data_IF_030363566504
#
_entry.id   IF_030363566504
#
_cell.length_a   1.000
_cell.length_b   1.000
_cell.length_c   1.000
_cell.angle_alpha   90.00
_cell.angle_beta   90.00
_cell.angle_gamma   90.00
#
_symmetry.space_group_name_H-M   'P 1'
#
loop_
_entity.id
_entity.type
_entity.pdbx_description
1 polymer ?
#
# COMPACT_ATOMS: atom_id res chain seq x y z
N UNK A 1 -3.21 -5.86 2.13
CA UNK A 1 -3.47 -7.06 1.90
C UNK A 1 -3.59 -7.49 3.23
N UNK A 2 -2.49 -7.61 3.96
CA UNK A 2 -2.44 -8.27 4.96
C UNK A 2 -3.59 -7.93 6.36
N UNK A 3 -2.43 -6.74 6.33
CA UNK A 3 -3.41 -5.78 7.76
C UNK A 3 -4.93 -5.66 7.23
N UNK A 4 -5.47 -5.73 6.00
CA UNK A 4 -7.05 -5.76 5.87
C UNK A 4 -7.62 -7.26 6.27
N UNK A 5 -6.65 -8.57 6.09
CA UNK A 5 -6.91 -9.67 6.31
C UNK A 5 -7.15 -9.89 8.23
N UNK A 6 -6.24 -9.23 8.78
CA UNK A 6 -6.22 -9.42 10.12
C UNK A 6 -7.04 -7.81 10.57
N UNK A 7 -8.02 -6.74 10.19
CA UNK A 7 -8.94 -6.60 10.22
C UNK A 7 -10.45 -7.03 9.93
N UNK A 8 -10.14 -7.44 9.36
CA UNK A 8 -11.67 -8.76 8.83
C UNK A 8 -11.97 -9.55 10.01
N UNK A 9 -10.84 -10.09 10.49
CA UNK A 9 -10.42 -11.16 11.39
C UNK A 9 -10.95 -10.58 12.78
N UNK A 10 -10.48 -9.41 13.12
CA UNK A 10 -10.96 -8.40 14.11
C UNK A 10 -12.57 -8.35 14.15
N UNK A 11 -13.22 -7.93 12.85
CA UNK A 11 -14.30 -8.02 13.10
C UNK A 11 -15.78 -8.83 13.24
N UNK A 12 -16.86 -8.75 13.73
CA UNK A 12 -17.57 -9.76 13.28
C UNK A 12 -17.55 -10.68 12.13
N UNK A 13 -18.10 -11.75 12.41
CA UNK A 13 -18.54 -12.73 13.83
C UNK A 13 -17.43 -13.01 14.55
N UNK A 14 -16.01 -12.82 14.27
CA UNK A 14 -14.77 -13.71 15.05
C UNK A 14 -14.57 -12.96 16.28
N UNK A 15 -14.47 -11.98 16.00
CA UNK A 15 -14.00 -10.70 17.34
C UNK A 15 -12.82 -10.71 17.79
N UNK A 16 -12.08 -11.60 17.28
CA UNK A 16 -10.59 -11.75 17.34
C UNK A 16 -9.59 -10.44 17.75
N UNK A 17 -8.98 -10.41 19.19
CA UNK A 17 -7.82 -9.73 18.83
C UNK A 17 -6.76 -9.56 18.05
N UNK A 18 -6.33 -8.50 17.79
CA UNK A 18 -5.37 -8.08 16.71
C UNK A 18 -3.68 -8.99 16.77
N UNK A 19 -3.17 -9.35 18.25
CA UNK A 19 -2.76 -10.26 18.53
C UNK A 19 -2.86 -11.67 17.92
N UNK A 20 -4.06 -12.14 18.16
CA UNK A 20 -4.31 -13.20 18.37
C UNK A 20 -5.01 -13.62 16.21
N UNK A 21 -5.23 -12.77 15.83
CA UNK A 21 -5.35 -12.71 14.16
C UNK A 21 -3.93 -12.45 13.34
N UNK A 22 -2.90 -11.58 14.18
CA UNK A 22 -1.34 -11.63 13.64
C UNK A 22 -1.05 -13.37 13.81
N UNK A 23 -1.01 -13.86 14.87
CA UNK A 23 -0.69 -14.87 15.42
C UNK A 23 -1.03 -16.24 14.76
N UNK A 24 -2.34 -16.42 13.63
CA UNK A 24 -3.05 -17.18 12.90
C UNK A 24 -2.44 -17.33 11.13
N UNK A 25 -2.59 -15.40 11.11
CA UNK A 25 -1.60 -15.16 9.57
C UNK A 25 0.20 -15.78 10.01
N UNK A 26 0.71 -15.59 10.89
CA UNK A 26 2.18 -15.77 10.63
C UNK A 26 2.22 -17.17 10.84
N UNK A 27 1.78 -18.48 11.30
CA UNK A 27 1.46 -19.73 11.53
C UNK A 27 1.14 -20.25 10.33
N UNK A 28 -0.17 -19.27 9.46
CA UNK A 28 -0.57 -20.29 8.60
C UNK A 28 0.50 -20.86 7.11
N UNK A 29 -0.15 -21.71 6.43
CA UNK A 29 0.44 -22.30 4.94
C UNK A 29 0.71 -20.96 4.10
N UNK A 30 1.92 -21.05 3.48
CA UNK A 30 1.71 -20.14 2.01
C UNK A 30 0.51 -20.12 1.37
N UNK A 31 0.16 -21.38 1.13
CA UNK A 31 -1.19 -21.52 -0.15
C UNK A 31 -2.29 -20.71 0.52
N UNK A 32 -2.25 -20.76 2.09
CA UNK A 32 -3.14 -20.23 2.50
C UNK A 32 -3.59 -18.50 2.40
N UNK A 33 -2.31 -17.92 2.06
CA UNK A 33 -2.58 -16.71 1.87
C UNK A 33 -2.24 -16.46 0.56
N UNK A 34 -1.85 -17.30 -0.43
CA UNK A 34 -2.21 -17.02 -1.73
C UNK A 34 -3.38 -17.49 -2.06
N UNK A 35 -4.25 -17.90 -1.33
CA UNK A 35 -5.58 -18.59 -1.75
C UNK A 35 -6.44 -17.17 -1.34
N UNK A 36 -6.32 -17.10 0.23
CA UNK A 36 -6.96 -15.86 0.42
C UNK A 36 -6.89 -13.99 -0.92
N UNK A 37 -5.65 -13.80 -1.18
CA UNK A 37 -5.12 -13.04 -1.90
C UNK A 37 -5.71 -13.25 -3.04
N UNK A 38 -6.35 -14.41 -3.57
CA UNK A 38 -6.86 -14.42 -5.08
C UNK A 38 -8.89 -14.84 -4.93
N UNK A 39 -9.39 -14.77 -3.64
CA UNK A 39 -10.69 -14.40 -3.60
C UNK A 39 -10.74 -13.28 -3.14
N UNK A 40 -9.61 -11.92 -3.12
CA UNK A 40 -9.75 -10.87 -2.98
C UNK A 40 -9.66 -10.13 -4.42
N UNK A 41 -8.67 -10.80 -5.08
CA UNK A 41 -8.50 -10.92 -6.63
C UNK A 41 -9.93 -11.01 -7.52
N UNK A 42 -10.64 -11.91 -7.46
CA UNK A 42 -11.86 -12.40 -7.70
C UNK A 42 -12.90 -11.55 -7.53
N UNK A 43 -13.18 -11.29 -6.47
CA UNK A 43 -14.44 -10.09 -5.44
C UNK A 43 -13.98 -8.87 -6.11
N UNK A 44 -12.88 -8.35 -6.64
CA UNK A 44 -12.72 -7.11 -6.85
C UNK A 44 -13.48 -7.23 -8.32
N UNK A 45 -13.78 -7.96 -9.47
CA UNK A 45 -13.94 -8.00 -10.41
C UNK A 45 -13.43 -6.86 -11.40
N UNK A 46 -12.06 -7.15 -11.80
CA UNK A 46 -11.02 -6.36 -12.50
C UNK A 46 -11.23 -5.50 -13.64
N UNK A 47 -12.63 -6.50 -14.47
CA UNK A 47 -13.02 -5.92 -15.85
C UNK A 47 -14.46 -4.87 -15.43
N UNK A 48 -14.87 -4.91 -14.23
CA UNK A 48 -16.08 -4.22 -13.89
C UNK A 48 -17.13 -5.22 -13.75
N UNK A 49 -18.22 -4.88 -13.76
CA UNK A 49 -19.89 -5.46 -13.16
C UNK A 49 -19.96 -6.44 -14.88
N UNK A 50 -21.45 -7.24 -14.90
CA UNK A 50 -21.17 -7.86 -16.20
C UNK A 50 -22.12 -7.02 -17.31
N UNK A 51 -21.45 -7.01 -18.80
CA UNK A 51 -21.23 -8.25 -19.36
C UNK A 51 -20.06 -9.00 -19.45
N UNK A 52 -19.02 -8.50 -18.71
CA UNK A 52 -17.90 -7.98 -18.70
C UNK A 52 -17.55 -9.91 -17.70
N UNK A 53 -16.59 -10.80 -18.42
CA UNK A 53 -16.18 -11.89 -17.90
C UNK A 53 -15.77 -11.63 -16.87
N UNK A 54 -16.24 -13.19 -16.00
CA UNK A 54 -14.96 -13.31 -13.52
C UNK A 54 -13.92 -13.27 -14.75
N UNK A 55 -13.11 -12.72 -13.21
CA UNK A 55 -11.45 -13.04 -13.32
C UNK A 55 -11.07 -14.58 -13.09
N UNK A 56 -11.99 -15.71 -12.44
CA UNK A 56 -11.85 -16.56 -12.44
C UNK A 56 -12.96 -17.48 -13.53
N UNK A 57 -12.33 -18.55 -13.78
CA UNK A 57 -13.20 -19.15 -14.78
C UNK A 57 -14.01 -20.46 -13.63
N UNK A 58 -15.15 -21.42 -13.98
CA UNK A 58 -15.74 -22.27 -13.28
C UNK A 58 -14.89 -23.08 -12.56
N UNK A 59 -13.80 -23.69 -13.20
CA UNK A 59 -13.45 -24.50 -12.50
C UNK A 59 -11.90 -23.72 -11.38
N UNK A 60 -11.56 -22.69 -11.49
CA UNK A 60 -11.03 -21.57 -10.75
C UNK A 60 -11.95 -21.46 -9.58
N UNK A 61 -12.97 -20.95 -9.67
CA UNK A 61 -14.39 -20.62 -8.78
C UNK A 61 -14.37 -21.81 -8.23
N UNK A 62 -14.64 -23.15 -8.26
CA UNK A 62 -14.40 -24.15 -7.78
C UNK A 62 -13.50 -24.58 -6.78
N UNK A 63 -12.08 -23.90 -7.41
CA UNK A 63 -10.80 -24.02 -6.22
C UNK A 63 -11.03 -23.03 -5.23
N UNK A 64 -11.20 -21.89 -5.47
CA UNK A 64 -11.62 -20.76 -4.39
C UNK A 64 -12.68 -21.33 -3.48
N UNK A 65 -13.69 -22.09 -3.33
CA UNK A 65 -14.09 -22.26 -2.87
C UNK A 65 -14.06 -21.80 -1.48
N UNK A 66 -14.95 -21.26 -0.83
CA UNK A 66 -14.92 -20.24 1.02
C UNK A 66 -14.27 -21.71 1.56
N UNK A 67 -14.20 -22.82 1.72
CA UNK A 67 -13.81 -23.36 2.68
C UNK A 67 -12.75 -24.54 2.25
N UNK A 68 -11.89 -24.04 1.62
CA UNK A 68 -10.39 -24.93 1.72
C UNK A 68 -9.31 -24.48 2.05
N UNK A 69 -9.43 -23.16 2.51
CA UNK A 69 -8.52 -22.56 3.25
C UNK A 69 -8.70 -21.55 4.88
N UNK A 70 -7.40 -21.67 5.66
CA UNK A 70 -7.46 -21.36 6.89
C UNK A 70 -8.31 -20.25 7.23
N UNK A 71 -8.72 -19.20 6.81
CA UNK A 71 -8.93 -17.87 6.51
C UNK A 71 -10.65 -18.35 6.01
N UNK A 72 -11.68 -17.54 6.91
CA UNK A 72 -13.07 -17.06 6.69
C UNK A 72 -13.44 -16.75 5.13
N UNK A 73 -14.14 -17.17 4.35
CA UNK A 73 -14.75 -16.73 3.18
C UNK A 73 -14.43 -15.14 2.74
N UNK A 74 -13.37 -14.76 1.69
CA UNK A 74 -13.61 -13.67 1.60
C UNK A 74 -15.11 -13.25 1.21
N UNK A 75 -15.47 -12.00 1.70
CA UNK A 75 -17.19 -11.03 1.14
C UNK A 75 -16.74 -10.47 1.18
N UNK A 76 -16.39 -9.57 -0.30
CA UNK A 76 -16.62 -8.56 -0.54
C UNK A 76 -17.35 -7.29 0.13
N UNK A 77 -17.22 -6.23 0.57
CA UNK A 77 -18.23 -4.79 0.85
C UNK A 77 -19.17 -4.53 -0.71
N UNK A 78 -20.10 -4.58 -0.32
CA UNK A 78 -21.06 -4.67 -1.33
C UNK A 78 -20.90 -2.70 -1.67
N UNK A 79 -21.02 -1.96 -0.74
CA UNK A 79 -20.56 -0.86 -0.99
C UNK A 79 -19.59 -0.29 -1.66
N UNK A 80 -18.69 -1.37 -1.81
CA UNK A 80 -16.80 -0.35 -2.43
C UNK A 80 -16.61 -1.87 -3.59
N UNK A 81 -18.21 -1.94 -4.39
CA UNK A 81 -18.14 -2.85 -5.82
C UNK A 81 -17.35 -1.85 -6.56
N UNK A 82 -16.24 -2.97 -6.87
CA UNK A 82 -15.57 -2.34 -8.23
C UNK A 82 -14.45 -0.95 -7.68
N UNK A 83 -13.67 -1.03 -5.96
CA UNK A 83 -12.88 -0.53 -5.70
C UNK A 83 -11.74 -1.38 -4.84
N UNK A 84 -10.79 -1.55 -4.94
CA UNK A 84 -9.37 -2.39 -4.88
C UNK A 84 -10.27 -2.49 -3.26
N UNK A 85 -10.46 -3.87 -2.96
CA UNK A 85 -10.27 -4.21 -0.99
C UNK A 85 -9.09 -4.87 -0.73
N UNK A 86 -7.94 -3.75 -1.48
CA UNK A 86 -6.20 -4.21 -0.55
C UNK A 86 -5.65 -2.82 -0.45
N UNK A 87 -4.43 -2.91 -0.39
CA UNK A 87 -3.83 -1.13 0.06
C UNK A 87 -3.52 -0.72 -1.15
N UNK A 88 -3.26 0.81 -1.15
CA UNK A 88 -3.21 1.45 -2.85
C UNK A 88 -1.51 1.27 -2.77
N UNK A 89 -0.99 1.34 -3.93
CA UNK A 89 0.79 0.77 -3.62
C UNK A 89 1.67 1.80 -3.27
N UNK A 90 0.82 3.52 -2.98
CA UNK A 90 1.92 4.11 -2.00
C UNK A 90 1.95 3.59 -0.78
N UNK A 91 1.42 2.72 -0.13
CA UNK A 91 1.65 1.92 1.14
C UNK A 91 2.95 1.08 0.77
N UNK A 92 2.90 0.15 -0.05
CA UNK A 92 3.96 -0.15 -0.62
C UNK A 92 5.38 0.28 -1.10
N UNK A 93 5.42 1.36 -1.39
CA UNK A 93 6.16 2.33 -1.93
C UNK A 93 6.76 3.22 -0.77
N UNK A 94 6.23 3.26 0.83
CA UNK A 94 6.53 3.60 1.66
C UNK A 94 7.48 3.02 2.37
N UNK A 95 6.84 1.49 2.65
CA UNK A 95 7.06 0.53 3.24
C UNK A 95 9.04 -0.03 2.32
N UNK A 96 8.74 0.11 1.47
CA UNK A 96 9.56 -0.69 0.70
C UNK A 96 10.54 0.38 0.66
N UNK A 97 10.67 1.57 0.92
CA UNK A 97 12.06 2.43 0.76
C UNK A 97 12.44 2.30 2.50
N UNK A 98 11.75 1.54 3.26
CA UNK A 98 12.44 0.95 4.55
C UNK A 98 13.73 -0.10 4.65
N UNK A 99 13.58 -0.63 3.37
CA UNK A 99 14.95 -1.77 2.98
C UNK A 99 14.27 -3.00 3.58
N UNK A 100 13.22 -2.77 4.27
CA UNK A 100 12.90 -4.20 4.90
C UNK A 100 12.89 -5.69 3.81
N UNK A 101 12.34 -5.28 2.77
CA UNK A 101 12.60 -6.62 1.60
C UNK A 101 14.16 -7.20 1.75
N UNK A 102 15.12 -6.33 1.74
CA UNK A 102 16.11 -6.35 1.11
C UNK A 102 17.29 -6.98 2.41
N UNK A 103 16.29 -6.53 3.73
CA UNK A 103 16.84 -6.90 5.39
C UNK A 103 16.85 -8.17 4.95
N UNK A 104 15.46 -9.06 5.08
CA UNK A 104 14.82 -10.34 5.23
C UNK A 104 15.08 -10.70 4.10
N UNK A 105 15.45 -10.59 3.10
CA UNK A 105 16.18 -11.48 2.05
C UNK A 105 17.47 -11.93 2.02
N UNK A 106 18.54 -11.20 3.04
CA UNK A 106 19.60 -11.19 3.76
C UNK A 106 19.11 -12.52 4.85
N UNK A 107 18.47 -12.05 5.60
CA UNK A 107 17.41 -13.42 7.10
C UNK A 107 17.63 -14.41 6.37
N UNK A 108 16.51 -14.83 5.02
CA UNK A 108 16.60 -15.66 4.59
C UNK A 108 17.65 -16.44 4.01
N UNK A 109 18.62 -15.78 3.14
CA UNK A 109 19.96 -16.14 2.95
C UNK A 109 20.75 -17.02 3.72
N UNK A 110 21.17 -16.20 5.25
CA UNK A 110 21.56 -17.07 6.26
C UNK A 110 21.14 -17.81 6.96
N UNK A 111 19.34 -18.31 7.15
CA UNK A 111 19.06 -19.54 7.05
C UNK A 111 19.14 -20.58 6.28
N UNK A 112 19.18 -20.24 5.19
CA UNK A 112 19.09 -21.16 3.87
C UNK A 112 20.21 -21.50 3.51
N UNK A 113 21.06 -20.99 3.93
CA UNK A 113 22.59 -21.12 2.73
C UNK A 113 23.79 -21.11 3.84
N UNK A 114 23.60 -19.53 4.33
CA UNK A 114 24.72 -19.23 5.03
C UNK A 114 25.28 -19.51 6.42
N UNK A 115 23.62 -20.55 7.17
CA UNK A 115 23.84 -20.81 8.70
C UNK A 115 24.83 -19.97 10.10
N UNK A 116 24.27 -18.46 9.65
CA UNK A 116 25.27 -17.23 10.14
C UNK A 116 24.33 -17.01 11.14
N UNK A 117 23.25 -17.39 11.22
CA UNK A 117 21.99 -16.92 11.89
C UNK A 117 21.77 -18.25 12.92
N UNK A 118 22.42 -19.04 13.37
CA UNK A 118 22.02 -20.38 13.85
C UNK A 118 20.51 -20.68 13.51
N UNK A 119 20.17 -22.05 14.35
CA UNK A 119 19.16 -23.02 14.24
C UNK A 119 17.69 -22.43 14.35
N UNK A 120 16.88 -22.18 13.29
CA UNK A 120 15.78 -21.07 13.59
C UNK A 120 14.95 -22.38 13.90
N UNK A 121 14.03 -21.31 15.17
CA UNK A 121 12.25 -22.17 15.53
C UNK A 121 11.48 -22.73 14.69
N UNK A 122 10.97 -23.91 14.53
CA UNK A 122 9.84 -24.26 13.82
C UNK A 122 8.92 -23.09 13.14
N UNK A 123 8.83 -22.27 14.57
CA UNK A 123 7.52 -21.19 13.68
C UNK A 123 8.55 -20.40 12.41
N UNK A 124 10.46 -19.78 12.89
CA UNK A 124 10.32 -19.16 11.85
C UNK A 124 10.98 -19.69 10.57
N UNK A 125 11.23 -21.67 11.10
CA UNK A 125 11.20 -22.22 9.63
C UNK A 125 9.95 -21.52 8.94
N UNK A 126 8.55 -21.97 9.21
CA UNK A 126 7.62 -21.17 8.39
C UNK A 126 7.60 -20.05 8.48
N UNK A 127 7.68 -19.35 8.54
CA UNK A 127 7.78 -17.70 8.32
C UNK A 127 8.85 -17.90 7.30
N UNK A 128 9.87 -18.62 7.11
CA UNK A 128 11.15 -18.39 6.00
C UNK A 128 10.18 -19.04 5.16
N UNK A 129 9.41 -20.21 4.71
CA UNK A 129 8.92 -20.80 4.29
C UNK A 129 7.63 -19.28 3.00
N UNK A 130 6.74 -18.74 3.94
CA UNK A 130 6.08 -17.83 3.79
C UNK A 130 6.84 -16.88 2.93
N UNK A 131 7.76 -16.44 3.53
CA UNK A 131 8.35 -15.21 2.98
C UNK A 131 8.97 -15.52 1.68
N UNK A 132 10.14 -16.36 1.12
CA UNK A 132 10.33 -16.66 0.01
C UNK A 132 9.29 -17.24 -0.97
N UNK A 133 8.02 -17.39 -0.46
CA UNK A 133 6.95 -17.62 -1.82
C UNK A 133 6.30 -16.32 -1.83
N UNK A 134 5.70 -15.43 -0.95
CA UNK A 134 5.61 -14.23 -1.13
C UNK A 134 6.44 -13.13 -1.58
N UNK A 135 8.08 -12.88 -0.77
CA UNK A 135 8.72 -11.64 -1.72
C UNK A 135 9.68 -12.01 -2.62
N UNK A 136 9.83 -13.54 -2.65
CA UNK A 136 11.12 -13.78 -3.71
C UNK A 136 10.51 -15.02 -4.86
N UNK A 137 8.94 -15.03 -5.00
CA UNK A 137 8.71 -15.74 -6.11
C UNK A 137 8.86 -17.12 -5.86
N UNK A 138 9.07 -17.81 -4.98
CA UNK A 138 9.45 -19.47 -4.76
C UNK A 138 8.10 -20.13 -4.81
N UNK A 139 8.31 -20.99 -6.36
CA UNK A 139 7.51 -22.01 -6.18
C UNK A 139 5.97 -21.66 -6.46
N UNK A 140 5.25 -21.04 -7.09
CA UNK A 140 3.64 -20.37 -6.78
C UNK A 140 2.44 -21.38 -7.06
N UNK A 141 1.87 -22.01 -6.42
CA UNK A 141 0.84 -23.21 -6.83
C UNK A 141 -0.08 -22.38 -7.68
N UNK A 142 -0.26 -21.38 -7.85
CA UNK A 142 -1.59 -20.44 -8.20
C UNK A 142 -0.86 -19.35 -9.53
N UNK A 143 0.25 -19.99 -10.15
CA UNK A 143 1.22 -19.66 -11.18
C UNK A 143 0.52 -18.17 -12.09
N UNK A 144 -0.73 -18.85 -12.77
CA UNK A 144 -1.39 -18.28 -14.26
C UNK A 144 -1.45 -16.52 -13.55
N UNK A 145 -1.24 -16.38 -12.50
CA UNK A 145 -1.71 -15.18 -11.69
C UNK A 145 -0.96 -14.42 -11.16
N UNK A 146 0.66 -14.66 -11.21
CA UNK A 146 1.73 -13.80 -10.79
C UNK A 146 1.95 -12.73 -11.27
N UNK A 147 2.81 -11.54 -10.81
CA UNK A 147 3.22 -10.51 -11.55
C UNK A 147 4.56 -10.65 -12.16
N UNK A 148 5.09 -12.09 -11.86
CA UNK A 148 6.55 -12.42 -12.01
C UNK A 148 6.26 -13.26 -13.43
N UNK A 149 7.14 -13.60 -14.04
CA UNK A 149 7.66 -15.08 -14.73
C UNK A 149 8.91 -15.20 -15.16
N UNK A 150 9.02 -15.93 -15.83
CA UNK A 150 10.15 -15.99 -17.08
C UNK A 150 11.04 -15.01 -17.75
N UNK A 151 9.74 -14.20 -18.02
CA UNK A 151 10.13 -13.00 -18.82
C UNK A 151 10.34 -11.65 -17.47
N UNK A 152 9.71 -11.98 -16.44
CA UNK A 152 9.76 -10.59 -15.29
C UNK A 152 10.42 -11.60 -14.12
N UNK A 153 11.72 -11.66 -13.54
CA UNK A 153 11.73 -13.10 -13.13
C UNK A 153 12.08 -12.38 -11.56
N UNK A 154 12.62 -10.77 -11.63
CA UNK A 154 12.47 -10.22 -10.25
C UNK A 154 11.42 -9.87 -9.77
N UNK A 155 10.80 -10.20 -8.70
CA UNK A 155 9.93 -9.03 -7.71
C UNK A 155 10.03 -7.47 -7.40
N UNK A 156 11.15 -7.70 -7.44
CA UNK A 156 11.62 -5.88 -6.56
C UNK A 156 11.16 -5.26 -7.96
N UNK A 157 12.43 -5.68 -8.97
CA UNK A 157 12.09 -5.09 -10.67
C UNK A 157 10.65 -4.60 -11.11
N UNK A 158 10.07 -5.72 -10.79
CA UNK A 158 8.23 -5.50 -11.13
C UNK A 158 7.46 -4.23 -10.13
N UNK A 159 7.77 -4.27 -8.89
CA UNK A 159 7.54 -3.43 -8.12
C UNK A 159 7.68 -1.73 -8.51
N UNK A 160 9.45 -1.93 -8.46
CA UNK A 160 9.92 -0.89 -8.62
C UNK A 160 9.23 -0.03 -9.98
N UNK A 161 9.16 -0.89 -10.99
CA UNK A 161 8.46 -0.32 -12.46
C UNK A 161 7.02 0.13 -12.13
N UNK A 162 6.61 -1.04 -11.01
CA UNK A 162 4.99 -0.26 -10.98
C UNK A 162 4.99 0.48 -10.21
N UNK A 163 5.83 1.52 -9.02
CA UNK A 163 6.00 2.74 -8.64
C UNK A 163 6.13 3.91 -9.65
N UNK A 164 6.79 3.67 -10.59
CA UNK A 164 7.70 4.25 -11.82
C UNK A 164 6.38 5.05 -12.42
N UNK A 165 5.82 3.83 -12.85
CA UNK A 165 4.53 4.16 -13.69
C UNK A 165 3.69 4.38 -13.15
N UNK A 166 3.47 4.37 -11.79
CA UNK A 166 2.01 5.31 -11.20
C UNK A 166 2.47 6.27 -10.77
N UNK A 167 3.76 6.39 -9.73
CA UNK A 167 4.29 7.84 -9.13
C UNK A 167 5.43 8.70 -9.75
N UNK A 168 6.24 7.97 -11.18
CA UNK A 168 7.10 8.91 -11.12
C UNK A 168 8.58 8.50 -10.38
N UNK A 169 8.04 8.07 -9.13
CA UNK A 169 9.40 7.85 -8.36
C UNK A 169 9.91 6.28 -8.74
N UNK A 170 11.51 5.97 -8.12
CA UNK A 170 12.29 5.25 -7.57
C UNK A 170 11.76 4.72 -6.35
N UNK A 171 12.67 4.07 -5.59
CA UNK A 171 13.04 3.55 -4.54
C UNK A 171 14.58 4.32 -3.86
N UNK A 172 14.43 4.76 -3.15
CA UNK A 172 15.87 5.60 -2.53
C UNK A 172 16.87 5.31 -2.10
N UNK A 173 17.28 3.62 -2.72
CA UNK A 173 18.67 2.92 -2.25
C UNK A 173 18.49 2.15 -3.67
N UNK A 174 19.70 1.73 -3.96
CA UNK A 174 19.87 1.03 -4.74
C UNK A 174 19.40 -1.04 -4.91
N UNK A 175 20.33 -1.63 -5.14
CA UNK A 175 20.39 -3.41 -4.80
C UNK A 175 20.94 -3.90 -3.53
N UNK A 176 21.07 -4.63 -3.44
CA UNK A 176 21.43 -5.19 -2.13
C UNK A 176 22.85 -5.02 -1.38
N UNK A 177 23.38 -4.52 -3.07
CA UNK A 177 24.95 -4.39 -2.63
C UNK A 177 25.21 -2.94 -3.12
N UNK A 178 23.87 -1.93 -2.50
CA UNK A 178 24.04 -0.76 -3.26
C UNK A 178 24.24 -0.51 -4.59
N UNK A 179 24.30 -1.25 -5.35
CA UNK A 179 24.23 -1.11 -7.05
C UNK A 179 23.48 -0.12 -7.58
N UNK A 180 23.68 0.76 -8.64
CA UNK A 180 22.20 1.13 -9.11
C UNK A 180 21.37 -0.40 -10.01
N UNK A 181 19.76 0.08 -9.36
CA UNK A 181 18.96 -1.01 -9.57
C UNK A 181 18.80 -1.38 -11.42
N UNK A 182 18.65 -2.37 -12.11
CA UNK A 182 18.78 -2.74 -13.33
C UNK A 182 17.30 -3.24 -13.78
N UNK A 183 16.08 -2.20 -13.94
CA UNK A 183 15.46 -2.99 -14.69
C UNK A 183 14.18 -2.24 -15.50
N UNK A 184 13.09 -2.90 -16.12
CA UNK A 184 12.80 -2.56 -18.03
C UNK A 184 11.58 -1.24 -17.21
N UNK A 185 12.46 -0.39 -17.12
CA UNK A 185 11.89 0.62 -16.54
C UNK A 185 10.32 1.24 -17.82
N UNK A 186 9.50 1.58 -17.76
CA UNK A 186 8.28 2.12 -18.64
C UNK A 186 8.48 3.25 -19.27
N UNK A 187 8.27 3.71 -20.67
CA UNK A 187 8.69 4.90 -21.27
C UNK A 187 7.88 5.83 -20.83
N UNK A 188 6.67 5.26 -19.91
CA UNK A 188 5.59 6.82 -20.15
C UNK A 188 6.04 6.54 -18.46
N UNK A 189 5.76 7.30 -17.76
CA UNK A 189 5.36 7.31 -16.18
C UNK A 189 4.45 9.01 -15.91
N UNK A 190 4.34 8.74 -14.30
CA UNK A 190 3.07 9.61 -13.50
C UNK A 190 4.15 11.02 -13.38
N UNK A 191 5.06 11.75 -14.12
CA UNK A 191 5.85 12.83 -14.03
C UNK A 191 5.83 13.78 -12.80
N UNK A 192 4.26 13.98 -12.65
CA UNK A 192 3.64 15.25 -11.62
C UNK A 192 3.45 14.97 -10.41
N UNK A 193 3.17 13.75 -10.34
CA UNK A 193 2.72 13.17 -8.86
C UNK A 193 3.20 14.24 -7.35
N UNK A 194 4.34 13.56 -7.35
CA UNK A 194 4.85 14.52 -6.84
C UNK A 194 4.28 16.13 -6.03
N UNK A 195 4.22 16.82 -7.26
CA UNK A 195 4.50 18.18 -7.44
C UNK A 195 2.75 18.34 -6.53
N UNK A 196 2.13 17.57 -7.32
CA UNK A 196 0.01 18.11 -7.13
C UNK A 196 0.01 17.18 -6.09
N UNK A 197 0.60 16.07 -5.25
CA UNK A 197 0.54 15.89 -4.22
C UNK A 197 0.84 16.33 -2.82
N UNK A 198 2.25 16.65 -3.04
CA UNK A 198 2.80 18.01 -2.14
C UNK A 198 2.06 19.18 -1.87
N UNK A 199 1.81 19.60 -2.82
CA UNK A 199 0.40 20.84 -3.23
C UNK A 199 -0.69 20.81 -2.40
N UNK A 200 -1.28 19.44 -2.67
CA UNK A 200 -2.40 18.81 -2.07
C UNK A 200 -2.03 19.07 -0.39
N UNK A 201 -1.56 18.23 -0.28
CA UNK A 201 -0.84 18.32 1.55
C UNK A 201 -0.59 19.71 2.03
N UNK A 202 0.07 20.74 1.62
CA UNK A 202 -0.24 21.78 1.81
C UNK A 202 -0.92 22.91 2.16
N UNK A 203 -2.36 22.65 1.13
CA UNK A 203 -3.24 22.98 1.22
C UNK A 203 -3.92 22.82 1.97
N UNK A 204 -4.18 20.87 2.53
CA UNK A 204 -4.63 20.67 3.46
C UNK A 204 -4.66 20.99 5.04
N UNK A 205 -2.84 21.01 5.10
CA UNK A 205 -2.28 21.49 6.12
C UNK A 205 -2.82 23.20 6.52
N UNK A 206 -3.13 24.03 5.60
CA UNK A 206 -3.72 25.33 6.25
C UNK A 206 -5.07 25.01 6.43
N UNK A 207 -5.90 24.30 6.12
CA UNK A 207 -7.26 23.87 6.13
C UNK A 207 -7.13 23.31 7.72
N UNK A 208 -6.61 22.25 7.62
CA UNK A 208 -6.28 22.00 9.06
C UNK A 208 -5.91 22.96 10.61
N UNK A 209 -4.92 23.84 9.78
CA UNK A 209 -4.54 24.36 11.13
C UNK A 209 -6.02 25.39 10.84
N UNK A 210 -6.56 25.78 9.92
CA UNK A 210 -8.18 26.90 9.98
C UNK A 210 -8.40 26.44 11.23
N UNK A 211 -9.31 24.90 10.78
CA UNK A 211 -10.30 24.34 11.66
C UNK A 211 -10.08 24.84 13.17
N UNK A 212 -9.21 24.48 13.34
CA UNK A 212 -8.84 24.94 14.90
C UNK A 212 -8.60 26.30 15.27
N UNK A 213 -8.07 27.03 14.32
CA UNK A 213 -8.84 28.58 14.73
C UNK A 213 -10.05 29.05 14.65
N UNK A 214 -10.51 29.74 15.85
CA UNK A 214 -11.77 29.78 16.68
C UNK A 214 -11.92 31.53 15.96
N UNK A 215 -10.71 32.21 15.79
CA UNK A 215 -10.96 33.93 15.73
C UNK A 215 -9.92 33.64 14.33
N UNK A 216 -9.91 34.86 13.51
CA UNK A 216 -9.16 35.22 12.35
C UNK A 216 -10.20 35.28 11.05
N UNK A 217 -9.29 35.31 9.70
CA UNK A 217 -9.95 35.04 8.67
C UNK A 217 -9.64 33.67 8.13
N UNK A 218 -10.51 33.31 7.61
CA UNK A 218 -10.60 31.63 7.23
C UNK A 218 -9.96 31.37 5.98
N UNK A 219 -8.53 31.03 5.88
CA UNK A 219 -7.81 31.25 5.15
C UNK A 219 -7.72 29.72 4.29
N UNK A 220 -8.77 28.71 4.48
CA UNK A 220 -9.03 27.60 3.86
C UNK A 220 -9.65 27.86 2.35
N UNK A 221 -9.37 27.31 1.62
CA UNK A 221 -9.65 27.26 0.13
C UNK A 221 -10.54 26.16 -0.77
N UNK A 222 -11.23 25.67 -0.06
CA UNK A 222 -12.00 24.59 -0.56
C UNK A 222 -12.27 24.19 -1.79
N UNK A 223 -12.33 25.47 -3.17
CA UNK A 223 -12.38 25.02 -4.71
C UNK A 223 -11.06 24.93 -4.30
N UNK A 224 -9.71 25.04 -4.58
CA UNK A 224 -8.58 24.62 -4.39
C UNK A 224 -8.07 23.25 -4.17
N UNK A 225 -8.81 23.25 -2.59
CA UNK A 225 -8.10 21.30 -2.19
C UNK A 225 -9.20 20.44 -3.17
N UNK A 226 -10.53 21.16 -4.14
CA UNK A 226 -10.88 20.05 -4.83
C UNK A 226 -10.28 19.84 -5.71
N UNK A 227 -9.78 21.39 -6.93
CA UNK A 227 -8.92 21.06 -7.86
C UNK A 227 -7.83 20.44 -7.98
N UNK A 228 -7.25 20.53 -7.21
CA UNK A 228 -5.79 19.81 -6.51
C UNK A 228 -6.62 17.87 -6.59
N UNK A 229 -6.98 17.50 -5.92
CA UNK A 229 -8.06 16.70 -5.64
C UNK A 229 -7.70 15.53 -6.70
N UNK A 230 -8.82 16.49 -7.49
CA UNK A 230 -9.26 15.93 -8.63
C UNK A 230 -8.00 15.82 -9.56
N UNK A 231 -7.11 16.73 -9.89
CA UNK A 231 -6.18 16.76 -10.54
C UNK A 231 -5.37 15.68 -10.62
N UNK A 232 -4.85 15.32 -8.82
CA UNK A 232 -4.25 14.11 -8.86
C UNK A 232 -5.19 12.81 -9.05
N UNK A 233 -5.95 12.75 -8.65
CA UNK A 233 -7.55 11.61 -9.29
C UNK A 233 -6.90 11.27 -10.53
N UNK A 234 -7.28 12.33 -11.30
CA UNK A 234 -7.07 12.16 -12.90
C UNK A 234 -5.50 11.33 -13.17
N UNK A 235 -4.39 11.86 -12.82
CA UNK A 235 -2.89 11.46 -12.93
C UNK A 235 -3.11 10.25 -12.13
N UNK A 236 -3.60 9.63 -11.42
CA UNK A 236 -3.41 8.29 -10.85
C UNK A 236 -3.99 7.44 -11.39
N UNK A 237 -5.74 7.78 -12.27
CA UNK A 237 -6.79 6.97 -13.09
C UNK A 237 -5.89 6.41 -14.11
N UNK A 238 -5.59 7.75 -14.93
CA UNK A 238 -5.18 7.55 -16.14
C UNK A 238 -3.76 6.12 -15.99
N UNK A 239 -3.47 6.21 -15.33
CA UNK A 239 -2.09 5.23 -15.22
C UNK A 239 -2.69 3.64 -14.78
N UNK A 240 -3.91 3.38 -14.39
CA UNK A 240 -4.82 2.54 -13.78
C UNK A 240 -5.83 1.85 -15.27
N UNK A 241 -5.89 2.36 -16.09
CA UNK A 241 -7.31 2.49 -16.89
C UNK A 241 -7.12 0.62 -17.48
N UNK A 242 -7.96 0.39 -17.60
CA UNK A 242 -8.44 -1.51 -17.65
C UNK A 242 -7.61 -2.05 -16.57
N UNK A 243 -7.37 -1.32 -15.57
CA UNK A 243 -6.54 -2.18 -14.03
C UNK A 243 -5.27 -2.53 -14.60
N UNK A 244 -4.40 -1.94 -15.66
CA UNK A 244 -3.26 -2.01 -15.76
C UNK A 244 -2.28 -2.40 -15.20
N UNK A 245 -2.90 -2.07 -13.73
CA UNK A 245 -1.46 -2.24 -12.51
C UNK A 245 -2.67 -2.63 -11.36
N UNK A 246 -3.42 -3.11 -11.38
CA UNK A 246 -4.31 -3.83 -10.28
C UNK A 246 -3.58 -4.79 -9.28
N UNK A 247 -3.02 -5.71 -10.00
CA UNK A 247 -2.38 -7.08 -9.67
C UNK A 247 -0.96 -6.75 -9.06
N UNK A 248 -0.08 -6.22 -9.82
CA UNK A 248 1.12 -5.01 -9.20
C UNK A 248 1.11 -4.66 -7.87
N UNK A 249 0.37 -4.11 -8.39
CA UNK A 249 -0.27 -3.45 -6.53
C UNK A 249 -1.12 -4.01 -5.30
N UNK A 250 -1.82 -5.31 -5.82
CA UNK A 250 -2.06 -6.37 -5.07
C UNK A 250 -0.95 -7.01 -4.40
N UNK A 251 0.01 -7.68 -5.31
CA UNK A 251 1.20 -8.59 -5.02
C UNK A 251 2.09 -7.40 -4.15
N UNK A 252 2.12 -6.47 -4.49
CA UNK A 252 2.64 -5.50 -3.82
C UNK A 252 2.29 -5.05 -1.96
N UNK A 253 1.28 -5.22 -1.97
CA UNK A 253 0.33 -4.46 -0.82
C UNK A 253 0.44 -6.11 0.02
N UNK A 254 0.42 -7.51 -0.58
CA UNK A 254 0.60 -8.41 -0.19
C UNK A 254 2.39 -8.59 0.61
N UNK A 255 3.22 -8.74 -0.23
CA UNK A 255 4.34 -8.77 -0.12
C UNK A 255 5.09 -7.76 1.26
N UNK A 256 4.67 -5.97 0.98
CA UNK A 256 4.80 -4.95 2.18
C UNK A 256 4.08 -5.51 3.40
N UNK A 257 2.51 -5.86 2.84
CA UNK A 257 1.72 -6.63 4.32
C UNK A 257 2.12 -7.36 5.33
N UNK A 258 3.22 -8.08 4.17
CA UNK A 258 4.01 -9.72 5.81
C UNK A 258 5.13 -8.90 5.96
N UNK A 259 5.74 -8.12 5.04
CA UNK A 259 7.12 -7.71 6.23
C UNK A 259 6.87 -6.39 7.29
N UNK A 260 5.51 -5.88 6.65
CA UNK A 260 4.99 -5.09 7.86
C UNK A 260 4.62 -5.54 9.15
N UNK A 261 3.55 -7.04 8.80
CA UNK A 261 3.42 -7.82 9.94
C UNK A 261 4.33 -8.34 10.85
N UNK A 262 5.26 -8.82 9.78
CA UNK A 262 6.87 -9.81 10.59
C UNK A 262 7.66 -8.79 11.49
N UNK A 263 7.26 -7.18 11.44
CA UNK A 263 7.98 -5.99 12.32
C UNK A 263 6.75 -5.73 13.27
N UNK A 264 5.74 -5.64 13.13
CA UNK A 264 4.75 -5.16 13.91
C UNK A 264 4.92 -5.41 15.38
N UNK A 265 5.04 -6.84 15.63
CA UNK A 265 5.13 -7.36 16.80
C UNK A 265 6.72 -8.54 17.39
N UNK A 266 7.02 -8.65 18.43
CA UNK A 266 7.69 -9.58 18.27
C UNK A 266 7.66 -11.03 17.69
N UNK A 267 7.84 -11.35 16.56
CA UNK A 267 7.29 -12.18 15.89
C UNK A 267 8.45 -13.40 16.10
N UNK A 268 8.22 -14.47 15.56
CA UNK A 268 9.28 -15.48 15.92
C UNK A 268 10.24 -15.60 15.14
N UNK A 269 10.78 -14.69 14.20
CA UNK A 269 11.76 -14.26 13.57
C UNK A 269 12.72 -13.15 14.15
N UNK A 270 12.12 -12.19 14.81
CA UNK A 270 12.16 -11.39 15.38
C UNK A 270 12.75 -11.59 17.10
N UNK A 271 11.92 -12.42 17.59
CA UNK A 271 12.96 -13.27 19.08
C UNK A 271 13.99 -14.76 18.28
N UNK A 272 13.84 -15.14 17.68
CA UNK A 272 15.21 -16.15 17.26
C UNK A 272 16.54 -15.45 16.83
N UNK A 273 16.12 -13.64 16.58
CA UNK A 273 17.45 -12.85 16.07
C UNK A 273 17.71 -12.09 17.04
N UNK A 274 16.80 -12.18 18.60
CA UNK A 274 16.93 -11.63 19.68
C UNK A 274 16.92 -9.92 19.13
N UNK A 275 15.70 -9.68 18.66
CA UNK A 275 15.66 -8.47 17.88
C UNK A 275 14.33 -7.45 18.62
N UNK A 276 14.11 -8.39 19.48
CA UNK A 276 12.94 -7.34 20.65
C UNK A 276 12.94 -6.10 20.47
N UNK A 277 11.95 -5.16 19.74
CA UNK A 277 12.03 -3.78 20.24
C UNK A 277 10.33 -3.59 20.57
N UNK A 278 10.18 -2.10 20.68
CA UNK A 278 8.55 -1.05 21.18
C UNK A 278 8.27 -1.16 19.77
N UNK A 279 9.25 -0.98 18.46
CA UNK A 279 8.63 -0.12 17.35
C UNK A 279 9.09 -1.24 16.20
N UNK A 280 8.61 -0.98 14.98
CA UNK A 280 8.95 -1.55 13.59
C UNK A 280 10.10 -1.02 13.18
N UNK A 281 10.97 -0.34 12.98
CA UNK A 281 11.83 0.67 13.10
C UNK A 281 13.40 0.09 13.78
N UNK A 282 12.76 0.05 14.86
CA UNK A 282 14.00 -0.26 16.12
C UNK A 282 14.13 -2.28 15.70
N UNK A 283 13.20 -2.75 15.66
CA UNK A 283 13.10 -4.41 14.98
C UNK A 283 13.92 -4.33 13.82
N UNK A 284 13.22 -3.70 12.59
CA UNK A 284 14.40 -3.98 11.59
C UNK A 284 15.66 -3.37 11.33
N UNK A 285 16.22 -2.48 12.44
CA UNK A 285 17.21 -2.09 12.83
C UNK A 285 18.06 -2.87 13.21
N UNK A 286 17.36 -3.45 14.33
CA UNK A 286 18.14 -4.50 15.07
C UNK A 286 18.16 -5.97 14.18
N UNK A 287 17.54 -6.64 13.56
CA UNK A 287 17.62 -7.29 12.45
C UNK A 287 18.28 -7.27 10.96
N UNK A 288 18.99 -5.88 11.01
CA UNK A 288 20.16 -5.28 9.75
C UNK A 288 20.61 -5.52 10.61
N UNK A 289 21.32 -5.39 11.59
CA UNK A 289 22.59 -5.31 11.90
C UNK A 289 22.79 -6.73 12.16
N UNK A 290 22.04 -8.26 12.13
CA UNK A 290 22.17 -9.19 12.34
C UNK A 290 22.88 -9.48 10.78
N UNK A 291 22.44 -9.19 9.90
CA UNK A 291 22.93 -9.50 8.41
C UNK A 291 23.79 -8.65 7.30
N UNK A 292 24.03 -7.59 7.96
CA UNK A 292 25.23 -6.16 7.87
C UNK A 292 24.71 -5.30 6.77
N UNK A 293 23.17 -5.05 6.90
CA UNK A 293 22.30 -4.33 6.42
C UNK A 293 21.69 -3.11 7.13
N UNK A 294 21.91 -1.90 6.79
CA UNK A 294 21.33 -0.91 7.58
C UNK A 294 19.62 -1.05 7.10
N UNK A 295 18.76 -0.38 7.92
CA UNK A 295 17.54 0.33 7.24
C UNK A 295 17.93 1.54 6.60
N UNK A 296 16.67 2.49 5.58
CA UNK A 296 16.50 3.39 5.72
C UNK A 296 16.54 4.47 6.98
N UNK A 297 17.18 5.43 7.04
CA UNK A 297 17.36 6.35 8.52
C UNK A 297 16.15 6.91 7.93
N UNK A 298 14.86 7.18 7.49
CA UNK A 298 13.43 7.43 7.60
C UNK A 298 12.56 6.84 7.77
N UNK A 299 12.94 5.45 8.02
CA UNK A 299 12.22 4.23 8.15
C UNK A 299 10.60 4.45 9.30
N UNK A 300 11.56 5.21 10.17
CA UNK A 300 10.17 5.49 11.65
C UNK A 300 9.24 6.31 10.87
N UNK A 301 9.23 7.27 9.91
CA UNK A 301 8.39 7.75 9.90
C UNK A 301 7.52 6.88 8.07
N UNK A 302 8.46 6.41 7.31
CA UNK A 302 7.72 5.42 6.77
C UNK A 302 6.50 4.36 7.05
N UNK A 303 7.09 3.85 8.03
CA UNK A 303 6.40 2.72 8.76
C UNK A 303 4.95 3.35 9.20
N UNK A 304 5.14 5.02 9.99
CA UNK A 304 4.20 5.24 10.84
C UNK A 304 3.34 5.89 9.59
N UNK A 305 3.39 6.20 8.34
CA UNK A 305 2.87 6.64 7.39
C UNK A 305 1.85 5.69 6.55
N UNK A 306 2.52 4.15 6.42
CA UNK A 306 1.83 4.01 5.36
C UNK A 306 0.09 3.25 5.63
N UNK A 307 -0.17 2.90 6.32
CA UNK A 307 -1.43 3.03 6.53
C UNK A 307 -2.59 4.50 5.81
N UNK A 308 -2.10 5.33 6.34
CA UNK A 308 -2.88 7.17 6.37
C UNK A 308 -2.49 7.06 4.61
N UNK A 309 -1.15 6.55 4.16
CA UNK A 309 -0.71 7.27 3.04
C UNK A 309 -1.74 6.61 1.96
N UNK A 310 -1.69 4.79 2.32
CA UNK A 310 -3.22 4.24 1.79
C UNK A 310 -4.96 4.88 1.82
N UNK A 311 -5.22 5.42 2.89
CA UNK A 311 -6.24 5.68 2.94
C UNK A 311 -6.45 6.81 2.29
N UNK A 312 -5.33 7.75 2.43
CA UNK A 312 -5.19 9.30 1.97
C UNK A 312 -5.44 8.70 -0.08
N UNK A 313 -4.85 8.10 -0.70
CA UNK A 313 -4.58 7.77 -2.00
C UNK A 313 -6.20 7.32 -2.39
N UNK A 314 -6.51 5.94 -1.93
CA UNK A 314 -7.78 5.38 -1.60
C UNK A 314 -8.87 6.97 -2.18
N UNK A 315 -9.03 7.21 -0.72
CA UNK A 315 -10.15 8.59 -0.73
C UNK A 315 -9.77 9.16 -2.16
N UNK A 316 -8.87 9.48 -2.34
CA UNK A 316 -8.36 10.61 -3.49
C UNK A 316 -8.89 9.78 -4.78
N UNK A 317 -8.50 8.69 -4.76
CA UNK A 317 -8.89 7.84 -6.32
C UNK A 317 -10.33 7.80 -6.25
N UNK A 318 -11.20 7.11 -5.17
CA UNK A 318 -12.04 7.33 -5.32
C UNK A 318 -13.55 8.04 -6.24
N UNK A 319 -12.91 9.52 -5.67
CA UNK A 319 -13.24 10.40 -5.93
C UNK A 319 -14.76 10.99 -5.22
N UNK A 320 -14.64 10.51 -3.69
CA UNK A 320 -15.66 11.05 -2.76
C UNK A 320 -15.61 12.41 -2.75
N UNK A 321 -14.32 13.19 -3.23
CA UNK A 321 -14.20 14.49 -2.73
C UNK A 321 -14.69 14.94 -4.44
N UNK A 322 -16.40 14.94 -4.76
CA UNK A 322 -17.10 14.97 -5.94
C UNK A 322 -16.98 16.50 -6.34
N UNK A 323 -17.10 17.54 -5.50
CA UNK A 323 -16.97 19.34 -5.83
C UNK A 323 -16.06 19.78 -4.05
N UNK A 324 -16.37 21.17 -4.02
CA UNK A 324 -15.74 21.75 -3.05
C UNK A 324 -16.20 21.72 -2.20
N UNK A 325 -17.34 21.74 -2.19
CA UNK A 325 -18.45 21.40 -0.53
C UNK A 325 -18.19 19.81 -0.38
N UNK A 326 -17.47 19.30 -0.59
CA UNK A 326 -16.87 17.52 0.28
C UNK A 326 -15.68 17.71 -0.11
N UNK A 327 -14.38 19.09 0.30
CA UNK A 327 -13.15 19.12 0.37
C UNK A 327 -12.94 18.79 1.53
N UNK A 328 -13.78 19.19 2.96
CA UNK A 328 -13.51 18.79 4.34
C UNK A 328 -13.44 17.09 4.41
N UNK A 329 -13.63 16.65 3.73
CA UNK A 329 -13.79 15.27 3.62
C UNK A 329 -11.89 14.95 4.19
N UNK A 330 -11.36 15.89 3.48
CA UNK A 330 -9.41 15.58 3.58
C UNK A 330 -9.26 16.30 4.77
N UNK A 331 -9.99 16.75 5.61
CA UNK A 331 -8.97 17.59 6.17
C UNK A 331 -10.14 17.72 7.86
N UNK A 332 -11.40 17.66 7.81
CA UNK A 332 -12.17 17.24 9.15
C UNK A 332 -11.80 16.03 9.78
N UNK A 333 -11.93 16.29 11.13
CA UNK A 333 -12.07 14.76 11.93
C UNK A 333 -13.29 14.14 11.60
N UNK A 334 -14.37 14.67 11.94
CA UNK A 334 -15.99 14.83 11.89
C UNK A 334 -16.84 15.88 10.47
N UNK A 335 -17.87 15.00 10.05
CA UNK A 335 -18.44 15.47 9.35
C UNK A 335 -19.19 16.85 10.28
N UNK A 336 -19.36 17.86 9.19
CA UNK A 336 -20.04 19.17 9.69
C UNK A 336 -21.14 18.85 9.90
N UNK A 337 -21.63 19.74 10.71
CA UNK A 337 -22.80 19.82 11.58
C UNK A 337 -24.45 20.10 10.47
N UNK A 338 -25.32 18.75 10.45
CA UNK A 338 -26.04 18.60 9.21
C UNK A 338 -25.83 17.63 8.75
N UNK A 339 -24.65 17.17 8.18
CA UNK A 339 -24.36 15.95 7.05
C UNK A 339 -25.56 14.85 7.43
N UNK A 340 -26.28 14.44 6.20
CA UNK A 340 -26.87 13.59 6.14
C UNK A 340 -26.85 12.17 6.90
N UNK A 341 -27.49 11.13 6.49
CA UNK A 341 -26.72 9.83 7.33
C UNK A 341 -26.32 9.22 6.26
N UNK A 342 -24.90 8.79 6.59
CA UNK A 342 -24.43 8.20 5.70
C UNK A 342 -23.40 8.93 4.86
N UNK A 343 -23.37 10.29 4.93
CA UNK A 343 -21.73 11.10 4.45
C UNK A 343 -20.49 10.13 4.73
N UNK A 344 -19.96 10.87 4.02
CA UNK A 344 -18.39 10.59 3.65
C UNK A 344 -17.55 10.40 4.54
N UNK A 345 -17.42 9.46 5.68
CA UNK A 345 -16.40 9.60 7.05
C UNK A 345 -15.06 10.65 6.25
N UNK A 346 -14.43 11.41 7.17
CA UNK A 346 -13.64 12.34 7.18
C UNK A 346 -12.00 11.38 6.93
N UNK A 347 -11.24 11.75 7.03
CA UNK A 347 -9.67 10.97 6.60
C UNK A 347 -8.99 12.49 7.71
N UNK A 348 -9.40 13.65 8.27
CA UNK A 348 -8.41 14.55 8.35
C UNK A 348 -7.13 14.09 9.36
N UNK A 349 -7.04 13.03 10.60
CA UNK A 349 -6.66 12.59 11.28
C UNK A 349 -5.47 11.37 10.69
N UNK A 350 -5.80 10.47 9.20
CA UNK A 350 -4.75 10.18 8.80
C UNK A 350 -3.99 11.05 7.66
N UNK A 351 -4.67 12.42 6.85
CA UNK A 351 -4.13 13.47 6.19
C UNK A 351 -3.17 14.14 7.08
N UNK A 352 -3.27 14.63 8.41
CA UNK A 352 -2.40 14.82 9.39
C UNK A 352 -1.16 14.60 9.65
N UNK A 353 -1.56 13.11 9.43
CA UNK A 353 -0.43 12.07 9.78
C UNK A 353 0.52 12.24 8.57
N UNK A 354 -0.47 11.75 7.00
CA UNK A 354 0.77 11.93 5.99
C UNK A 354 1.23 12.95 6.05
N UNK A 355 0.60 14.28 6.25
CA UNK A 355 1.42 15.75 5.73
C UNK A 355 2.85 15.62 7.48
N UNK A 356 2.75 15.15 8.46
CA UNK A 356 4.10 15.22 9.33
C UNK A 356 4.92 14.24 9.17
N UNK A 357 4.72 12.87 8.79
CA UNK A 357 5.74 12.19 8.34
C UNK A 357 6.28 12.26 6.83
N UNK A 358 5.72 12.55 5.98
CA UNK A 358 6.14 13.03 4.36
C UNK A 358 6.86 13.82 4.75
N UNK A 359 6.85 15.64 5.64
CA UNK A 359 7.79 15.91 5.77
C UNK A 359 9.09 15.72 6.61
N UNK A 360 9.06 14.71 7.21
CA UNK A 360 9.51 14.31 8.12
C UNK A 360 10.55 13.37 7.07
N UNK A 361 10.43 12.20 6.36
CA UNK A 361 10.67 11.40 5.47
C UNK A 361 11.61 11.78 4.21
N UNK A 362 11.10 12.76 3.57
CA UNK A 362 11.76 13.91 2.21
C UNK A 362 12.19 14.96 3.04
N UNK A 363 12.36 15.62 4.40
CA UNK A 363 13.23 16.40 4.31
C UNK A 363 12.73 17.47 3.71
N UNK A 364 11.61 17.81 3.46
CA UNK A 364 10.35 19.03 2.86
C UNK A 364 9.73 19.57 3.75
N UNK A 365 10.13 21.12 4.43
CA UNK A 365 9.12 21.63 4.71
C UNK A 365 7.90 21.91 3.91
N UNK A 366 6.73 20.77 4.25
CA UNK A 366 4.84 21.04 3.65
C UNK A 366 4.21 22.18 4.26
N UNK A 367 4.91 22.81 5.45
CA UNK A 367 3.87 23.64 6.55
C UNK A 367 4.38 24.83 6.23
N UNK A 368 5.50 25.51 5.19
CA UNK A 368 5.54 26.86 4.91
C UNK A 368 6.16 26.66 3.48
N UNK A 369 5.62 27.87 3.21
CA UNK A 369 6.07 28.77 1.51
C UNK A 369 6.43 29.29 0.75
N UNK A 370 7.52 28.50 -0.39
CA UNK A 370 8.38 30.00 -0.99
C UNK A 370 7.39 30.45 -2.23
N UNK A 371 6.60 29.72 -3.41
CA UNK A 371 5.83 30.23 -3.93
C UNK A 371 4.40 28.99 -4.74
N UNK A 372 3.36 29.74 -5.02
CA UNK A 372 2.19 29.64 -6.31
C UNK A 372 2.91 28.24 -6.96
N UNK A 373 2.14 27.07 -6.99
CA UNK A 373 2.56 26.41 -8.34
C UNK A 373 1.09 26.52 -8.73
N UNK A 374 0.96 26.96 -10.42
CA UNK A 374 0.01 27.20 -11.30
C UNK A 374 -0.29 26.26 -11.68
N UNK A 375 -1.97 25.52 -10.94
CA UNK A 375 -2.53 24.27 -11.96
C UNK A 375 -2.92 24.51 -12.99
N UNK A 376 -1.99 23.95 -14.19
CA UNK A 376 -2.78 23.67 -15.33
C UNK A 376 -3.88 22.74 -15.37
N UNK A 377 -5.02 23.40 -15.93
CA UNK A 377 -5.79 22.06 -15.95
C UNK A 377 -6.15 20.91 -17.06
N UNK A 378 -6.22 19.88 -15.79
CA UNK A 378 -6.51 18.60 -16.98
C UNK A 378 -6.90 18.59 -18.21
N UNK A 379 -5.44 18.33 -19.18
CA UNK A 379 -6.20 18.82 -20.95
C UNK A 379 -6.64 17.05 -21.19
N UNK A 380 -8.19 17.37 -21.49
CA UNK A 380 -8.76 16.08 -21.63
C UNK A 380 -8.04 15.24 -22.85
N UNK A 381 -7.80 13.91 -22.76
CA UNK A 381 -7.29 13.46 -23.61
C UNK A 381 -8.41 13.33 -25.31
N UNK A 382 -7.15 13.49 -26.46
CA UNK A 382 -8.12 13.78 -27.53
C UNK A 382 -9.31 12.64 -27.59
N UNK A 383 -10.45 12.83 -27.75
CA UNK A 383 -11.72 11.65 -27.98
C UNK A 383 -10.93 11.44 -29.56
N UNK A 384 -10.40 9.86 -29.18
CA UNK A 384 -10.30 9.15 -30.50
C UNK A 384 -11.72 9.41 -30.93
N UNK A 385 -11.70 10.02 -32.23
CA UNK A 385 -12.83 10.28 -33.25
C UNK A 385 -12.17 9.11 -34.19
N UNK A 386 -13.17 7.94 -34.21
CA UNK A 386 -13.31 6.69 -35.37
C UNK A 386 -12.60 6.66 -36.24
N UNK A 387 -11.94 5.32 -36.11
CA UNK A 387 -11.72 4.59 -37.39
C UNK A 387 -12.66 3.69 -37.07
N UNK A 388 -13.70 4.36 -38.45
CA UNK A 388 -14.37 3.19 -39.29
C UNK A 388 -14.03 2.13 -39.72
#
# INVERSE_FOLDING_TARGET
MIQQLIDRMMAPPSNMSRDAAAAIVLMCDPFDLLLHMEQVWNAFRVWGPPPNPQPASPARLAFLRYDIGAFAPFIPDPSLAGVPQWDHLGYSYVLENTRAIQILRRVLREYRSGEGLGIPSIATQRWLEITEVLLFGAANPLAPWLSTSVIRPDPEAVRRNAYWRLFGLDLAFGTDDNRPPTYDKATHANASFIQVFEELLFELWQAITNVRNTSGVNASDDDRIFRIAEALRFALRARRQNQLLSREELVAATALGWAELTLSANTPVVEDLVANATSPYERLRMIGERVGLAPHSRSSALFSMAGDLSRFLRIVESGVVSGPELAWVLYLEQPPVGSPPGAASPIGASSRRVITEWASATGKDLKTRAKPIEMRPPTRPPLLVGAR
#
